data_IF_687546873349
#
_entry.id   IF_687546873349
#
_cell.length_a   1.000
_cell.length_b   1.000
_cell.length_c   1.000
_cell.angle_alpha   90.00
_cell.angle_beta   90.00
_cell.angle_gamma   90.00
#
_symmetry.space_group_name_H-M   'P 1'
#
loop_
_entity.id
_entity.type
_entity.pdbx_description
1 polymer ?
#
# COMPACT_ATOMS: atom_id res chain seq x y z
N UNK A 1 13.81 11.80 4.83
CA UNK A 1 12.59 11.54 4.05
C UNK A 1 13.00 10.44 3.01
N UNK A 2 12.61 8.78 3.13
CA UNK A 2 12.96 7.81 1.79
C UNK A 2 11.65 7.66 0.91
N UNK A 3 11.29 7.53 0.06
CA UNK A 3 10.25 7.86 -1.10
C UNK A 3 10.40 6.08 -2.26
N UNK A 4 9.37 5.70 -1.67
CA UNK A 4 9.19 4.23 -2.62
C UNK A 4 7.76 4.34 -2.90
N UNK A 5 8.31 4.00 -4.36
CA UNK A 5 7.42 3.27 -5.50
C UNK A 5 7.00 2.07 -4.77
N UNK A 6 5.49 1.76 -5.39
CA UNK A 6 4.83 0.38 -4.90
C UNK A 6 3.78 0.46 -5.49
N UNK A 7 3.63 -0.99 -5.85
CA UNK A 7 2.69 -1.54 -6.55
C UNK A 7 2.37 -3.29 -6.13
N UNK A 8 1.32 -3.80 -6.44
CA UNK A 8 0.97 -5.27 -6.01
C UNK A 8 1.05 -5.22 -4.34
N UNK A 9 0.89 -6.87 -3.77
CA UNK A 9 1.22 -7.00 -2.39
C UNK A 9 2.87 -7.29 -1.82
N UNK A 10 3.97 -7.83 -2.98
CA UNK A 10 5.45 -7.49 -2.51
C UNK A 10 5.85 -6.25 -1.78
N UNK A 11 5.21 -5.20 -2.03
CA UNK A 11 5.79 -3.93 -1.77
C UNK A 11 5.29 -3.74 0.01
N UNK A 12 4.54 -4.32 0.01
CA UNK A 12 3.90 -4.25 1.63
C UNK A 12 4.89 -4.60 2.74
N UNK A 13 5.65 -5.79 2.53
CA UNK A 13 6.49 -6.27 3.11
C UNK A 13 7.67 -5.25 3.35
N UNK A 14 8.43 -4.63 2.35
CA UNK A 14 8.90 -4.21 2.79
C UNK A 14 9.12 -2.29 2.96
N UNK A 15 7.61 -1.94 3.03
CA UNK A 15 6.57 -0.90 3.49
C UNK A 15 6.58 -0.81 5.04
N UNK A 16 6.30 -2.40 5.56
CA UNK A 16 6.15 -2.55 6.90
C UNK A 16 7.17 -2.64 7.53
N UNK A 17 8.90 -3.27 6.94
CA UNK A 17 9.90 -3.10 7.38
C UNK A 17 10.62 -1.77 7.51
N UNK A 18 10.53 -0.95 6.62
CA UNK A 18 10.45 0.73 6.98
C UNK A 18 10.06 1.31 7.77
N UNK A 19 8.86 1.20 7.95
CA UNK A 19 7.73 1.73 8.56
C UNK A 19 7.99 1.84 10.58
N UNK A 20 8.77 0.66 10.42
CA UNK A 20 9.05 -0.13 11.52
C UNK A 20 10.59 0.88 11.97
N UNK A 21 11.11 1.19 10.89
CA UNK A 21 12.24 2.01 11.37
C UNK A 21 12.80 3.27 11.29
N UNK A 22 11.87 3.65 10.69
CA UNK A 22 11.37 5.64 10.14
C UNK A 22 10.25 5.81 9.55
N UNK A 23 9.65 6.90 10.56
CA UNK A 23 8.40 7.81 10.23
C UNK A 23 8.53 8.36 8.98
N UNK A 24 9.29 8.69 8.77
CA UNK A 24 9.62 9.64 7.44
C UNK A 24 10.01 8.85 6.14
N UNK A 25 8.73 8.38 5.45
CA UNK A 25 8.78 7.92 4.46
C UNK A 25 7.49 8.57 3.59
N UNK A 26 7.51 8.70 2.57
CA UNK A 26 6.48 8.32 1.05
C UNK A 26 6.13 7.74 0.12
N UNK A 27 5.42 6.92 0.42
CA UNK A 27 5.07 5.66 -0.75
C UNK A 27 4.06 6.58 -1.63
N UNK A 28 4.50 6.60 -3.14
CA UNK A 28 4.04 6.91 -4.40
C UNK A 28 3.28 5.19 -5.03
N UNK A 29 1.86 5.48 -4.98
CA UNK A 29 1.21 3.75 -5.05
C UNK A 29 0.69 3.93 -6.35
N UNK A 30 1.23 2.38 -7.20
CA UNK A 30 0.36 2.27 -8.12
C UNK A 30 -0.84 3.08 -8.18
N UNK A 31 -1.51 3.01 -9.79
CA UNK A 31 -2.77 3.32 -10.09
C UNK A 31 -3.81 2.53 -10.99
N UNK A 32 -2.57 1.91 -11.75
CA UNK A 32 -3.30 1.06 -12.88
C UNK A 32 -4.10 0.24 -13.18
N UNK A 33 -4.12 -0.61 -11.26
CA UNK A 33 -5.12 -1.18 -10.86
C UNK A 33 -6.61 -0.90 -10.66
N UNK A 34 -6.64 0.48 -10.58
CA UNK A 34 -7.99 1.53 -10.31
C UNK A 34 -8.92 0.94 -10.95
N UNK A 35 -10.08 0.70 -10.27
CA UNK A 35 -11.54 -0.05 -10.98
C UNK A 35 -12.35 0.89 -10.71
N UNK A 36 -13.60 1.18 -11.50
CA UNK A 36 -15.03 1.34 -11.25
C UNK A 36 -15.84 -0.37 -10.46
N UNK A 37 -15.71 -0.34 -9.48
CA UNK A 37 -16.45 -2.00 -9.26
C UNK A 37 -18.07 -2.18 -8.22
N UNK A 38 -19.43 -2.39 -9.25
CA UNK A 38 -20.52 -2.04 -8.54
C UNK A 38 -20.65 -0.43 -8.15
N UNK A 39 -20.75 0.67 -8.74
CA UNK A 39 -20.57 1.99 -8.25
C UNK A 39 -19.73 2.53 -6.97
N UNK A 40 -18.84 1.91 -6.83
CA UNK A 40 -17.20 2.48 -6.20
C UNK A 40 -16.51 2.32 -6.70
N UNK A 41 -15.64 3.52 -6.53
CA UNK A 41 -13.99 3.44 -6.60
C UNK A 41 -13.11 2.80 -6.45
N UNK A 42 -12.56 1.48 -6.00
CA UNK A 42 -11.42 0.50 -5.45
C UNK A 42 -10.25 0.91 -6.39
N UNK A 43 -8.86 0.88 -4.91
CA UNK A 43 -8.15 1.49 -5.31
C UNK A 43 -6.85 0.56 -4.43
N UNK A 44 -7.10 -1.09 -5.37
CA UNK A 44 -6.51 -1.90 -4.94
C UNK A 44 -4.96 -2.13 -4.19
N UNK A 45 -4.27 -1.30 -4.83
CA UNK A 45 -3.07 -1.22 -3.87
C UNK A 45 -2.94 -0.29 -3.08
N UNK A 46 -3.61 0.75 -3.20
CA UNK A 46 -3.40 2.16 -2.38
C UNK A 46 -3.61 1.49 -0.84
N UNK A 47 -4.74 0.55 -0.98
CA UNK A 47 -6.16 0.36 -0.21
C UNK A 47 -4.91 -1.28 0.49
N UNK A 48 -4.36 -1.63 0.02
CA UNK A 48 -3.48 -2.66 -0.08
C UNK A 48 -2.09 -2.08 1.12
N UNK A 49 -1.82 -0.97 0.88
CA UNK A 49 -0.61 -0.66 1.59
C UNK A 49 -1.14 0.02 2.68
N UNK A 50 -2.14 0.74 2.73
CA UNK A 50 -2.54 1.09 3.71
C UNK A 50 -3.43 0.24 4.78
N UNK A 51 -3.68 -0.56 4.53
CA UNK A 51 -4.07 -1.65 5.61
C UNK A 51 -3.32 -2.64 5.76
N UNK A 52 -2.22 -2.53 5.31
CA UNK A 52 -0.70 -3.29 5.64
C UNK A 52 0.00 -2.57 6.68
N UNK A 53 -0.17 -1.26 6.70
CA UNK A 53 0.73 -0.03 7.90
C UNK A 53 -0.30 0.39 8.55
N UNK A 54 -1.90 -0.16 8.36
CA UNK A 54 -2.67 -0.18 9.91
C UNK A 54 -2.45 -1.72 10.34
N UNK A 55 -1.91 -2.86 10.15
CA UNK A 55 -2.01 -4.10 10.41
C UNK A 55 -3.49 -4.52 10.57
N UNK A 56 -4.08 -4.28 9.43
CA UNK A 56 -5.21 -4.60 9.45
C UNK A 56 -5.85 -5.76 7.91
N UNK A 57 -4.57 -5.52 6.90
CA UNK A 57 -4.69 -6.76 6.05
C UNK A 57 -4.74 -8.13 6.14
N UNK A 58 -5.39 -8.43 5.58
CA UNK A 58 -5.79 -9.89 5.35
C UNK A 58 -4.66 -10.81 5.53
N UNK A 59 -4.14 -12.52 5.98
CA UNK A 59 -3.14 -12.97 5.64
C UNK A 59 -3.47 -14.21 4.91
N UNK A 60 -4.68 -14.50 4.81
CA UNK A 60 -5.33 -15.42 4.32
C UNK A 60 -5.04 -15.86 2.40
#
# INVERSE_FOLDING_TARGET
MITILAGGTGSVKLIRGIGKLSEDMTVISNVGDNIWLYGLYVCPDIDTILYGLAGVLDER
#
